data_IF_504584148481
#
_entry.id   IF_504584148481
#
_cell.length_a   1.000
_cell.length_b   1.000
_cell.length_c   1.000
_cell.angle_alpha   90.00
_cell.angle_beta   90.00
_cell.angle_gamma   90.00
#
_symmetry.space_group_name_H-M   'P 1'
#
loop_
_entity.id
_entity.type
_entity.pdbx_description
1 polymer ?
#
# COMPACT_ATOMS: atom_id res chain seq x y z
N UNK A 1 48.70 -9.89 -36.10
CA UNK A 1 47.82 -11.39 -35.96
C UNK A 1 46.89 -10.75 -34.84
N UNK A 2 45.37 -10.60 -34.72
CA UNK A 2 44.57 -10.51 -34.27
C UNK A 2 44.33 -11.43 -32.61
N UNK A 3 43.73 -10.54 -31.95
CA UNK A 3 42.83 -11.37 -30.64
C UNK A 3 43.48 -11.84 -29.99
N UNK A 4 43.24 -11.38 -28.07
CA UNK A 4 41.40 -11.76 -28.35
C UNK A 4 41.07 -10.07 -27.15
N UNK A 5 40.56 -9.29 -27.38
CA UNK A 5 39.94 -8.52 -26.05
C UNK A 5 39.13 -9.65 -25.19
N UNK A 6 39.47 -9.37 -23.75
CA UNK A 6 38.77 -9.85 -23.02
C UNK A 6 37.85 -9.31 -22.27
N UNK A 7 36.62 -9.81 -23.51
CA UNK A 7 35.64 -9.45 -23.21
C UNK A 7 34.72 -9.78 -21.49
N UNK A 8 35.46 -8.93 -20.71
CA UNK A 8 34.84 -8.96 -19.23
C UNK A 8 33.62 -8.50 -19.44
N UNK A 9 32.57 -9.42 -20.06
CA UNK A 9 31.13 -8.92 -20.25
C UNK A 9 30.83 -8.63 -18.94
N UNK A 10 29.93 -7.64 -18.72
CA UNK A 10 29.20 -7.03 -17.52
C UNK A 10 28.24 -7.97 -17.24
N UNK A 11 27.69 -9.14 -17.72
CA UNK A 11 27.11 -10.01 -17.37
C UNK A 11 27.22 -11.23 -16.42
N UNK A 12 28.85 -11.12 -16.19
CA UNK A 12 29.46 -12.25 -15.39
C UNK A 12 29.77 -11.60 -14.00
N UNK A 13 29.10 -10.28 -13.89
CA UNK A 13 28.99 -9.21 -12.70
C UNK A 13 27.70 -9.56 -11.92
N UNK A 14 27.02 -9.92 -12.70
CA UNK A 14 25.42 -10.77 -11.77
C UNK A 14 25.27 -11.98 -12.28
N UNK A 15 26.16 -12.78 -11.61
CA UNK A 15 26.02 -14.39 -11.12
C UNK A 15 24.78 -14.87 -10.56
N UNK A 16 23.92 -16.09 -10.64
CA UNK A 16 22.89 -16.21 -10.38
C UNK A 16 23.01 -16.32 -9.04
N UNK A 17 24.15 -16.02 -8.20
CA UNK A 17 24.10 -16.13 -6.76
C UNK A 17 23.97 -14.47 -6.52
N UNK A 18 24.42 -13.48 -7.28
CA UNK A 18 24.22 -12.03 -6.87
C UNK A 18 22.36 -11.58 -6.81
N UNK A 19 21.86 -12.52 -8.06
CA UNK A 19 20.58 -12.26 -8.25
C UNK A 19 19.80 -12.86 -7.38
N UNK A 20 19.92 -13.86 -6.92
CA UNK A 20 18.99 -15.13 -5.75
C UNK A 20 19.71 -14.02 -4.24
N UNK A 21 20.85 -13.66 -3.84
CA UNK A 21 20.74 -12.55 -2.56
C UNK A 21 20.13 -11.10 -2.91
N UNK A 22 20.03 -11.03 -4.07
CA UNK A 22 19.02 -9.31 -4.28
C UNK A 22 17.80 -10.29 -3.89
N UNK A 23 17.37 -10.70 -4.60
CA UNK A 23 15.81 -11.33 -4.66
C UNK A 23 15.22 -11.69 -2.86
N UNK A 24 16.30 -12.42 -2.43
CA UNK A 24 16.08 -12.63 -1.06
C UNK A 24 16.21 -11.34 0.04
N UNK A 25 17.16 -10.17 -0.26
CA UNK A 25 17.07 -8.71 0.50
C UNK A 25 15.80 -7.88 0.17
N UNK A 26 15.57 -8.33 -1.25
CA UNK A 26 14.12 -7.56 -1.36
C UNK A 26 13.15 -8.06 -0.48
N UNK A 27 13.08 -9.69 -0.67
CA UNK A 27 11.78 -10.09 -0.03
C UNK A 27 11.97 -9.97 1.58
N UNK A 28 12.88 -9.33 1.71
CA UNK A 28 12.89 -9.30 3.54
C UNK A 28 12.63 -8.08 3.39
N UNK A 29 12.96 -6.60 2.64
CA UNK A 29 12.72 -5.66 3.14
C UNK A 29 11.12 -5.32 3.09
N UNK A 30 10.78 -6.23 1.47
CA UNK A 30 9.04 -6.20 1.48
C UNK A 30 8.52 -6.97 2.79
N UNK A 31 9.06 -7.44 3.51
CA UNK A 31 8.31 -8.10 4.31
C UNK A 31 8.33 -7.43 5.64
N UNK A 32 9.13 -6.73 5.97
CA UNK A 32 9.12 -5.66 6.98
C UNK A 32 8.74 -4.54 6.79
N UNK A 33 8.88 -4.17 5.34
CA UNK A 33 7.84 -2.91 4.93
C UNK A 33 5.73 -3.14 5.39
N UNK A 34 5.49 -4.24 5.31
CA UNK A 34 4.59 -5.00 4.99
C UNK A 34 4.08 -4.55 6.56
N UNK A 35 5.54 -5.29 7.50
CA UNK A 35 5.04 -5.52 9.04
C UNK A 35 4.61 -4.45 9.47
N UNK A 36 5.62 -3.46 9.25
CA UNK A 36 5.28 -1.81 9.62
C UNK A 36 3.72 -1.17 9.09
N UNK A 37 3.46 -1.26 8.60
CA UNK A 37 2.30 -1.13 7.23
C UNK A 37 0.92 -1.28 8.19
N UNK A 38 0.95 -2.37 8.28
CA UNK A 38 -0.02 -3.59 9.22
C UNK A 38 -0.01 -3.01 10.62
N UNK A 39 0.83 -2.73 11.34
CA UNK A 39 0.73 -2.00 12.55
C UNK A 39 0.52 -0.89 12.27
N UNK A 40 0.85 0.00 11.08
CA UNK A 40 0.52 1.67 11.55
C UNK A 40 -1.27 1.32 10.90
N UNK A 41 -1.49 0.75 10.38
CA UNK A 41 -3.06 0.67 10.24
C UNK A 41 -3.99 -0.27 11.44
N UNK A 42 -3.30 -1.05 12.03
CA UNK A 42 -3.73 -1.47 12.88
C UNK A 42 -4.06 -0.45 14.48
N UNK A 43 -3.03 0.51 14.65
CA UNK A 43 -3.38 1.75 15.20
C UNK A 43 -4.03 2.15 14.78
N UNK A 44 -4.37 2.88 13.42
CA UNK A 44 -5.03 3.73 13.09
C UNK A 44 -6.96 3.01 13.37
N UNK A 45 -6.88 1.76 13.21
CA UNK A 45 -8.02 1.28 13.33
C UNK A 45 -8.12 0.85 14.71
N UNK A 46 -7.16 0.63 16.15
CA UNK A 46 -7.62 0.28 17.05
C UNK A 46 -8.38 1.53 17.96
N UNK A 47 -7.30 3.20 17.31
CA UNK A 47 -8.51 4.17 17.80
C UNK A 47 -9.28 5.22 17.08
N UNK A 48 -9.53 3.94 16.55
CA UNK A 48 -10.91 4.74 15.57
C UNK A 48 -10.72 5.80 14.78
N UNK A 49 -9.39 6.07 14.50
CA UNK A 49 -9.10 7.32 13.86
C UNK A 49 -10.15 7.57 12.41
N UNK A 50 -11.46 9.02 12.72
CA UNK A 50 -11.34 8.28 11.31
C UNK A 50 -10.97 9.25 9.87
N UNK A 51 -11.34 8.89 8.75
CA UNK A 51 -10.96 9.37 7.65
C UNK A 51 -11.01 10.82 7.49
N UNK A 52 -10.05 11.31 6.75
CA UNK A 52 -10.19 13.27 6.89
C UNK A 52 -10.26 13.28 5.09
N UNK A 53 -9.64 12.26 4.40
CA UNK A 53 -9.21 12.95 2.89
C UNK A 53 -9.07 11.85 2.16
N UNK A 54 -9.32 11.63 0.85
CA UNK A 54 -9.50 10.62 -0.17
C UNK A 54 -9.22 11.17 -1.61
N UNK A 55 -7.77 11.22 -2.08
CA UNK A 55 -7.62 11.94 -3.08
C UNK A 55 -7.18 11.14 -4.34
N UNK A 56 -7.64 11.06 -5.65
CA UNK A 56 -7.17 10.51 -6.54
C UNK A 56 -5.40 10.62 -6.52
N UNK A 57 -4.71 9.73 -7.05
CA UNK A 57 -3.31 9.26 -6.44
C UNK A 57 -2.94 8.67 -8.46
N UNK A 58 -2.28 9.17 -9.50
CA UNK A 58 -1.93 8.60 -10.47
C UNK A 58 -3.34 8.58 -11.58
N UNK A 59 -3.20 7.72 -11.99
CA UNK A 59 -3.80 7.32 -13.50
C UNK A 59 -4.45 6.08 -13.10
N UNK A 60 -4.16 5.17 -12.15
CA UNK A 60 -4.35 3.61 -11.89
C UNK A 60 -5.78 3.54 -11.25
N UNK A 61 -6.61 4.08 -10.64
CA UNK A 61 -7.84 4.27 -10.00
C UNK A 61 -7.23 3.83 -8.45
N UNK A 62 -5.69 4.42 -8.32
CA UNK A 62 -5.16 4.16 -6.95
C UNK A 62 -5.65 5.61 -5.94
N UNK A 63 -6.20 5.54 -4.85
CA UNK A 63 -6.35 6.43 -3.94
C UNK A 63 -5.58 6.92 -2.50
N UNK A 64 -5.29 8.23 -2.45
CA UNK A 64 -4.58 8.70 -1.29
C UNK A 64 -5.42 8.69 0.06
N UNK A 65 -5.69 7.84 0.83
CA UNK A 65 -6.28 7.92 1.89
C UNK A 65 -5.45 8.56 3.52
N UNK A 66 -6.00 9.48 3.95
CA UNK A 66 -5.38 10.28 4.68
C UNK A 66 -6.48 10.16 6.26
N UNK A 67 -6.02 9.93 7.49
CA UNK A 67 -6.12 9.38 8.61
C UNK A 67 -6.32 10.83 9.47
N UNK A 68 -7.27 11.30 10.19
CA UNK A 68 -6.75 12.32 11.03
C UNK A 68 -6.05 12.43 12.25
N UNK A 69 -4.88 11.00 12.13
CA UNK A 69 -3.48 11.33 13.13
C UNK A 69 -2.35 11.62 12.06
N UNK A 70 -2.62 11.79 10.83
CA UNK A 70 -2.02 11.85 10.09
C UNK A 70 -1.36 10.41 9.24
N UNK A 71 -1.46 9.11 9.75
CA UNK A 71 -1.35 8.12 8.97
C UNK A 71 -2.33 8.15 7.26
N UNK A 72 -1.12 8.24 6.00
CA UNK A 72 -1.48 8.46 5.10
C UNK A 72 -1.05 6.75 4.32
N UNK A 73 -2.15 6.69 3.12
CA UNK A 73 -1.77 5.16 2.50
C UNK A 73 -2.33 5.04 1.22
N UNK A 74 -2.03 4.72 -0.02
CA UNK A 74 -2.29 4.37 -0.97
C UNK A 74 -3.37 3.14 -1.01
N UNK A 75 -4.03 3.33 -1.84
CA UNK A 75 -5.42 2.09 -1.76
C UNK A 75 -5.93 2.04 -2.93
N UNK A 76 -6.65 1.27 -3.74
CA UNK A 76 -7.15 0.35 -4.53
C UNK A 76 -8.69 -0.11 -4.15
N UNK A 77 -9.90 0.94 -4.78
CA UNK A 77 -10.95 -0.10 -4.32
C UNK A 77 -11.09 -1.27 -5.47
N UNK A 78 -11.90 -2.17 -5.09
CA UNK A 78 -12.34 -3.47 -5.81
C UNK A 78 -13.06 -2.99 -6.56
N UNK A 79 -13.23 -2.00 -7.91
CA UNK A 79 -13.56 -1.63 -8.57
C UNK A 79 -15.13 -0.76 -8.62
N UNK A 80 -15.76 -1.01 -7.73
CA UNK A 80 -17.11 -0.79 -7.71
C UNK A 80 -17.52 0.93 -6.83
N UNK A 81 -16.22 1.38 -7.74
CA UNK A 81 -16.95 2.68 -7.10
C UNK A 81 -16.82 2.62 -5.34
N UNK A 82 -16.19 1.98 -4.74
CA UNK A 82 -16.93 2.04 -3.11
C UNK A 82 -16.05 2.73 -2.41
N UNK A 83 -14.46 3.27 -3.05
CA UNK A 83 -13.76 4.18 -2.71
C UNK A 83 -14.26 6.07 -2.41
N UNK A 84 -15.00 6.18 -4.01
CA UNK A 84 -15.83 7.72 -4.15
C UNK A 84 -16.81 7.61 -3.13
N UNK A 85 -17.35 6.37 -2.87
CA UNK A 85 -18.82 6.79 -1.97
C UNK A 85 -17.99 6.96 -0.42
N UNK A 86 -16.68 6.40 -0.09
CA UNK A 86 -16.01 6.84 0.91
C UNK A 86 -15.70 8.26 0.91
N UNK A 87 -15.13 8.81 0.04
CA UNK A 87 -14.76 9.99 -0.13
C UNK A 87 -15.99 11.21 0.04
N UNK A 88 -17.15 10.89 -0.45
CA UNK A 88 -18.55 11.23 -0.34
C UNK A 88 -19.14 11.49 1.24
N UNK A 89 -19.09 10.45 1.71
CA UNK A 89 -19.29 10.55 2.93
C UNK A 89 -18.23 11.07 3.82
N UNK A 90 -17.19 11.42 3.73
CA UNK A 90 -16.41 12.19 4.47
C UNK A 90 -16.52 13.85 4.45
N UNK A 91 -16.90 14.09 2.73
CA UNK A 91 -17.55 15.41 2.44
C UNK A 91 -19.01 16.01 3.59
N UNK A 92 -19.36 14.73 3.45
CA UNK A 92 -20.72 15.12 4.22
C UNK A 92 -20.72 15.07 5.37
N UNK A 93 -19.93 14.93 6.37
CA UNK A 93 -19.20 14.87 7.55
C UNK A 93 -19.81 13.33 8.28
N UNK A 94 -19.95 12.40 7.57
CA UNK A 94 -19.72 10.91 7.67
C UNK A 94 -18.68 10.70 8.99
N UNK A 95 -18.60 9.91 9.89
CA UNK A 95 -16.97 9.20 10.04
C UNK A 95 -17.00 8.09 9.68
N UNK A 96 -16.02 7.84 8.58
CA UNK A 96 -15.64 6.90 7.96
C UNK A 96 -14.42 6.26 8.27
N UNK A 97 -14.52 5.28 9.03
CA UNK A 97 -13.26 4.52 10.07
C UNK A 97 -12.96 2.62 9.67
N UNK A 98 -11.31 3.17 9.74
CA UNK A 98 -11.17 1.50 9.74
C UNK A 98 -11.16 0.44 10.61
N UNK A 99 -12.32 -0.64 10.04
CA UNK A 99 -13.01 -1.67 10.70
C UNK A 99 -12.21 -3.26 10.83
N UNK A 100 -11.10 -3.08 9.95
CA UNK A 100 -10.90 -4.38 9.27
C UNK A 100 -9.37 -4.06 8.77
N UNK A 101 -8.55 -4.87 9.03
CA UNK A 101 -7.12 -5.42 8.28
C UNK A 101 -6.63 -6.36 8.61
N UNK A 102 -6.18 -7.37 7.36
CA UNK A 102 -5.73 -8.35 6.74
C UNK A 102 -4.64 -8.42 6.16
N UNK A 103 -3.03 -9.32 6.35
CA UNK A 103 -2.45 -9.70 5.03
C UNK A 103 -2.63 -10.76 5.20
N UNK A 104 -2.71 -11.18 3.76
CA UNK A 104 -3.05 -12.80 3.05
C UNK A 104 -1.77 -12.97 2.50
N UNK A 105 -0.53 -12.30 2.90
CA UNK A 105 0.99 -12.37 2.47
C UNK A 105 1.45 -12.21 1.11
N UNK A 106 0.66 -11.75 0.17
CA UNK A 106 -0.06 -11.23 -1.11
C UNK A 106 0.09 -9.96 -1.21
N UNK A 107 -0.96 -8.74 -0.01
CA UNK A 107 -1.75 -7.82 -0.24
C UNK A 107 -1.82 -7.28 1.29
N UNK A 108 -2.07 -6.44 1.30
CA UNK A 108 -2.85 -6.32 3.11
C UNK A 108 -4.23 -5.56 2.20
N UNK A 109 -5.24 -6.28 2.70
CA UNK A 109 -6.40 -5.86 2.82
C UNK A 109 -6.87 -4.87 3.79
N UNK A 110 -8.17 -4.11 3.77
CA UNK A 110 -8.65 -3.13 4.41
C UNK A 110 -10.36 -2.99 4.32
N UNK A 111 -10.94 -2.59 5.18
CA UNK A 111 -12.05 -2.39 5.12
C UNK A 111 -12.79 -0.73 5.27
N UNK A 112 -13.20 0.27 4.83
CA UNK A 112 -13.52 0.79 5.40
C UNK A 112 -15.02 1.18 6.09
N UNK A 113 -15.80 1.59 6.85
CA UNK A 113 -16.91 1.83 7.01
C UNK A 113 -17.70 2.83 7.66
N UNK A 114 -18.50 3.08 7.59
CA UNK A 114 -19.51 4.14 7.95
C UNK A 114 -21.06 3.94 8.02
N UNK A 115 -21.77 5.40 8.51
CA UNK A 115 -23.41 5.01 9.17
C UNK A 115 -23.53 4.03 9.31
N UNK A 116 -22.56 2.57 9.83
CA UNK A 116 -23.42 1.34 10.15
C UNK A 116 -23.81 -0.24 9.24
N UNK A 117 -23.85 0.72 7.81
CA UNK A 117 -24.50 -0.07 6.79
C UNK A 117 -23.56 0.37 5.65
N UNK A 118 -22.94 0.85 5.61
CA UNK A 118 -21.97 1.14 4.36
C UNK A 118 -20.73 0.62 4.80
N UNK A 119 -19.88 0.06 4.26
CA UNK A 119 -18.79 -0.29 4.14
C UNK A 119 -17.84 -0.77 2.83
N UNK A 120 -16.76 -0.45 2.58
CA UNK A 120 -16.02 -1.26 1.05
C UNK A 120 -14.93 -1.57 1.71
N UNK A 121 -14.49 -2.80 0.84
CA UNK A 121 -12.89 -3.27 0.84
C UNK A 121 -12.44 -2.80 -0.09
N UNK A 122 -10.57 -2.31 0.27
CA UNK A 122 -9.77 -1.88 -0.19
C UNK A 122 -8.54 -2.81 0.05
N UNK A 123 -7.69 -2.59 -0.84
CA UNK A 123 -6.06 -3.08 -1.20
C UNK A 123 -5.54 -2.61 -1.13
N UNK A 124 -4.49 -2.09 0.11
CA UNK A 124 -3.71 -1.35 0.55
C UNK A 124 -2.40 -1.53 -0.34
N UNK A 125 -1.83 -0.45 -1.06
CA UNK A 125 -0.52 -0.77 -1.93
C UNK A 125 0.79 -0.42 -0.92
N UNK A 126 0.57 0.75 -0.51
CA UNK A 126 1.38 1.20 0.60
C UNK A 126 1.40 2.53 1.16
N UNK A 127 1.99 2.73 2.23
CA UNK A 127 2.38 3.57 2.91
C UNK A 127 2.78 5.00 1.59
N UNK A 128 2.02 6.04 2.30
CA UNK A 128 2.84 7.47 0.98
C UNK A 128 2.91 8.48 2.59
N UNK A 129 4.02 8.35 2.17
CA UNK A 129 5.25 9.52 2.93
C UNK A 129 4.97 10.93 1.80
N UNK A 130 4.54 11.72 3.00
CA UNK A 130 4.46 13.34 2.52
C UNK A 130 6.31 13.48 1.70
N UNK A 131 6.00 14.28 0.78
CA UNK A 131 7.13 14.67 0.08
C UNK A 131 8.26 15.87 0.87
#
# INVERSE_FOLDING_TARGET
MRERTHDDSFDDLFDDDLHAALDATAAEHRASLTRHLVADLSRVQNRGTPLRGAEGYGSDGVVRLRFADGTTVLARGDGKGGLGFAAVAVIRGSAVLLTGVHDDGLTVHAVLAWDRRHHVRIEIIGSDQPD
#
